data_IF_830347258704
#
_entry.id   IF_830347258704
#
_cell.length_a   1.000
_cell.length_b   1.000
_cell.length_c   1.000
_cell.angle_alpha   90.00
_cell.angle_beta   90.00
_cell.angle_gamma   90.00
#
_symmetry.space_group_name_H-M   'P 1'
#
loop_
_entity.id
_entity.type
_entity.pdbx_description
1 polymer ?
#
# COMPACT_ATOMS: atom_id res chain seq x y z
N UNK A 1 -11.38 7.82 4.65
CA UNK A 1 -10.72 6.68 4.77
C UNK A 1 -9.09 6.55 4.15
N UNK A 2 -8.37 6.17 4.99
CA UNK A 2 -7.08 5.66 4.73
C UNK A 2 -6.85 4.11 3.46
N UNK A 3 -6.61 3.98 2.56
CA UNK A 3 -6.70 2.51 1.59
C UNK A 3 -5.61 2.38 1.46
N UNK A 4 -4.81 0.98 1.86
CA UNK A 4 -3.96 0.11 1.54
C UNK A 4 -4.09 -0.93 0.52
N UNK A 5 -3.16 -1.15 -0.31
CA UNK A 5 -3.12 -2.19 -0.82
C UNK A 5 -2.03 -3.33 -1.40
N UNK A 6 -2.20 -3.95 -1.43
CA UNK A 6 -1.43 -5.50 -1.24
C UNK A 6 -1.72 -6.14 -2.67
N UNK A 7 -0.52 -5.93 -3.22
CA UNK A 7 -0.56 -7.31 -4.47
C UNK A 7 0.80 -8.20 -4.63
N UNK A 8 0.64 -8.91 -5.84
CA UNK A 8 1.88 -9.64 -5.99
C UNK A 8 2.65 -9.24 -7.00
N UNK A 9 2.63 -8.32 -7.74
CA UNK A 9 2.73 -7.22 -8.83
C UNK A 9 3.58 -6.59 -8.40
N UNK A 10 4.81 -6.65 -9.08
CA UNK A 10 5.55 -5.18 -8.55
C UNK A 10 5.65 -3.64 -9.81
N UNK A 11 4.63 -4.52 -10.51
CA UNK A 11 4.98 -2.80 -11.66
C UNK A 11 4.49 -1.60 -11.36
N UNK A 12 4.95 -0.42 -11.71
CA UNK A 12 5.22 0.61 -11.61
C UNK A 12 3.15 1.68 -12.30
N UNK A 13 2.63 0.83 -12.97
CA UNK A 13 1.77 0.74 -13.82
C UNK A 13 0.68 0.59 -12.61
N UNK A 14 0.77 -0.64 -11.94
CA UNK A 14 -0.49 -0.83 -10.92
C UNK A 14 -0.14 0.19 -10.10
N UNK A 15 0.69 0.26 -9.63
CA UNK A 15 0.75 1.74 -8.03
C UNK A 15 0.04 2.69 -8.81
N UNK A 16 0.44 3.20 -9.60
CA UNK A 16 0.24 4.51 -10.52
C UNK A 16 -1.23 4.87 -10.14
N UNK A 17 -1.88 3.56 -10.98
CA UNK A 17 -3.46 3.37 -10.85
C UNK A 17 -3.89 3.63 -9.83
N UNK A 18 -3.48 2.49 -8.57
CA UNK A 18 -3.75 2.77 -7.48
C UNK A 18 -3.96 3.79 -6.72
N UNK A 19 -2.78 4.86 -7.14
CA UNK A 19 -2.77 6.10 -6.30
C UNK A 19 -3.85 6.96 -7.33
N UNK A 20 -4.22 6.96 -8.70
CA UNK A 20 -4.97 7.77 -9.17
C UNK A 20 -6.66 7.24 -8.84
N UNK A 21 -7.06 5.93 -8.12
CA UNK A 21 -8.06 5.71 -7.35
C UNK A 21 -8.09 6.07 -6.10
N UNK A 22 -7.31 6.72 -5.56
CA UNK A 22 -7.12 6.78 -4.16
C UNK A 22 -6.36 6.45 -2.97
N UNK A 23 -5.52 5.47 -3.54
CA UNK A 23 -4.58 4.32 -2.60
C UNK A 23 -4.02 5.39 -1.83
N UNK A 24 -4.08 5.29 -0.90
CA UNK A 24 -2.95 5.84 0.52
C UNK A 24 -1.51 5.40 0.66
N UNK A 25 -1.73 3.76 0.61
CA UNK A 25 -0.68 3.34 0.22
C UNK A 25 -0.72 2.11 -0.59
N UNK A 26 0.82 1.44 -0.88
CA UNK A 26 1.17 0.44 -2.03
C UNK A 26 2.18 -0.64 -0.84
N UNK A 27 1.58 -1.94 -1.20
CA UNK A 27 3.18 -2.79 -0.62
C UNK A 27 2.61 -3.99 -1.52
N UNK A 28 4.13 -4.55 -2.11
CA UNK A 28 4.18 -6.24 -2.74
C UNK A 28 4.47 -7.42 -1.75
N UNK A 29 3.34 -8.19 -1.84
CA UNK A 29 3.52 -9.41 -1.22
C UNK A 29 5.13 -10.19 -1.77
N UNK A 30 6.03 -11.35 -1.38
CA UNK A 30 5.81 -11.14 0.27
C UNK A 30 6.45 -9.81 0.70
N UNK A 31 5.51 -9.55 1.75
CA UNK A 31 6.06 -8.46 2.73
C UNK A 31 6.18 -8.29 4.07
N UNK A 32 7.02 -7.57 4.81
CA UNK A 32 7.47 -7.26 5.88
C UNK A 32 5.96 -7.25 7.16
N UNK A 33 5.71 -7.94 7.73
CA UNK A 33 4.43 -7.55 8.72
C UNK A 33 4.55 -6.41 9.45
N UNK A 34 6.00 -6.37 9.80
CA UNK A 34 6.14 -4.43 10.63
C UNK A 34 6.33 -3.51 10.33
N UNK A 35 6.22 -3.41 8.31
CA UNK A 35 6.41 -2.74 7.50
C UNK A 35 4.65 -1.99 7.46
N UNK A 36 4.18 -3.08 7.21
CA UNK A 36 2.35 -2.76 7.10
C UNK A 36 1.99 -2.21 8.70
N UNK A 37 2.21 -2.68 9.85
CA UNK A 37 1.74 -1.90 10.85
C UNK A 37 2.46 -0.61 10.79
N UNK A 38 3.56 -0.40 10.68
CA UNK A 38 4.17 1.34 10.93
C UNK A 38 3.56 2.03 9.84
N UNK A 39 2.85 1.67 8.60
CA UNK A 39 1.94 2.39 8.09
C UNK A 39 0.59 2.42 8.31
N UNK A 40 0.04 1.44 8.68
CA UNK A 40 -1.36 1.70 9.56
C UNK A 40 -0.98 2.85 10.82
N UNK A 41 -0.44 2.72 11.66
CA UNK A 41 -0.24 3.89 12.15
C UNK A 41 0.21 5.31 12.14
N UNK A 42 0.81 5.39 11.29
CA UNK A 42 1.14 6.34 9.84
C UNK A 42 -0.45 7.16 9.48
N UNK A 43 -0.88 5.88 9.09
CA UNK A 43 -2.27 6.56 8.26
C UNK A 43 -3.62 6.77 9.54
N UNK A 44 -3.31 6.00 10.78
CA UNK A 44 -4.14 6.49 11.75
C UNK A 44 -4.31 7.52 12.43
N UNK A 45 -3.08 7.67 12.80
CA UNK A 45 -2.50 9.24 13.81
C UNK A 45 -2.12 8.32 15.25
#
# INVERSE_FOLDING_TARGET
VPIVVLTTEAGDTLKSQGKAAGATGWMVKPFDPSKLLAIAKKLLG
#
